data_IF_690917279727
#
_entry.id   IF_690917279727
#
_cell.length_a   1.000
_cell.length_b   1.000
_cell.length_c   1.000
_cell.angle_alpha   90.00
_cell.angle_beta   90.00
_cell.angle_gamma   90.00
#
_symmetry.space_group_name_H-M   'P 1'
#
loop_
_entity.id
_entity.type
_entity.pdbx_description
1 polymer ?
#
# COMPACT_ATOMS: atom_id res chain seq x y z
N UNK A 1 -25.60 -30.12 34.32
CA UNK A 1 -24.44 -29.33 34.92
C UNK A 1 -23.59 -29.39 34.21
N UNK A 2 -22.70 -30.83 33.86
CA UNK A 2 -20.89 -30.95 33.87
C UNK A 2 -20.69 -30.38 32.04
N UNK A 3 -22.05 -30.58 31.06
CA UNK A 3 -22.12 -30.55 29.42
C UNK A 3 -21.94 -29.10 29.16
N UNK A 4 -22.70 -28.55 29.94
CA UNK A 4 -22.06 -26.82 29.69
C UNK A 4 -21.47 -26.07 29.40
N UNK A 5 -20.72 -26.62 30.82
CA UNK A 5 -19.49 -25.86 31.17
C UNK A 5 -18.08 -26.09 30.13
N UNK A 6 -18.31 -27.29 29.85
CA UNK A 6 -17.69 -28.07 28.78
C UNK A 6 -17.81 -27.08 27.23
N UNK A 7 -19.31 -27.21 26.61
CA UNK A 7 -19.24 -26.56 25.87
C UNK A 7 -18.89 -24.82 25.57
N UNK A 8 -19.22 -23.93 26.84
CA UNK A 8 -19.24 -22.50 27.19
C UNK A 8 -17.24 -22.71 26.59
N UNK A 9 -16.08 -23.65 26.84
CA UNK A 9 -14.97 -23.51 27.79
C UNK A 9 -14.37 -23.22 25.77
N UNK A 10 -15.24 -24.78 25.26
CA UNK A 10 -15.17 -24.84 23.85
C UNK A 10 -14.92 -23.75 23.33
N UNK A 11 -16.47 -23.01 23.15
CA UNK A 11 -16.47 -21.67 21.80
C UNK A 11 -15.56 -20.70 22.82
N UNK A 12 -15.20 -20.41 23.90
CA UNK A 12 -14.09 -19.43 24.01
C UNK A 12 -12.67 -19.66 23.69
N UNK A 13 -12.68 -21.05 23.84
CA UNK A 13 -11.14 -21.17 23.20
C UNK A 13 -11.12 -21.20 21.93
N UNK A 14 -12.28 -21.84 20.91
CA UNK A 14 -12.60 -21.57 19.28
C UNK A 14 -12.14 -19.97 19.16
N UNK A 15 -13.38 -19.39 20.04
CA UNK A 15 -13.47 -17.68 20.02
C UNK A 15 -11.39 -17.40 20.14
N UNK A 16 -11.49 -17.34 20.61
CA UNK A 16 -9.91 -16.62 21.07
C UNK A 16 -8.78 -17.11 20.00
N UNK A 17 -8.78 -18.02 19.51
CA UNK A 17 -8.34 -18.83 18.08
C UNK A 17 -8.53 -18.05 16.66
N UNK A 18 -9.73 -17.70 16.78
CA UNK A 18 -10.08 -17.08 15.59
C UNK A 18 -9.71 -15.28 15.60
N UNK A 19 -9.78 -14.94 17.08
CA UNK A 19 -9.59 -13.84 17.41
C UNK A 19 -7.81 -13.47 17.17
N UNK A 20 -7.03 -14.67 17.66
CA UNK A 20 -5.75 -14.37 17.46
C UNK A 20 -5.30 -14.49 15.77
N UNK A 21 -5.92 -15.08 15.37
CA UNK A 21 -5.52 -15.60 13.85
C UNK A 21 -5.73 -14.30 12.73
N UNK A 22 -7.25 -13.72 13.12
CA UNK A 22 -7.56 -12.26 12.17
C UNK A 22 -6.44 -11.35 13.06
N UNK A 23 -5.98 -11.34 14.34
CA UNK A 23 -5.00 -10.40 14.92
C UNK A 23 -3.54 -10.48 14.31
N UNK A 24 -3.45 -11.94 13.85
CA UNK A 24 -1.97 -11.96 13.62
C UNK A 24 -2.01 -11.67 12.06
N UNK A 25 -3.33 -11.41 11.51
CA UNK A 25 -3.29 -11.28 9.74
C UNK A 25 -3.45 -9.95 10.42
N UNK A 26 -3.65 -9.29 10.86
CA UNK A 26 -3.89 -7.45 10.75
C UNK A 26 -2.32 -6.93 11.07
N UNK A 27 -1.37 -7.85 12.21
CA UNK A 27 -0.64 -7.42 12.48
C UNK A 27 0.86 -7.78 11.13
N UNK A 28 0.87 -8.83 10.19
CA UNK A 28 1.34 -8.87 8.91
C UNK A 28 1.11 -7.95 8.18
N UNK A 29 -0.44 -7.43 7.68
CA UNK A 29 -0.63 -6.59 7.09
C UNK A 29 -0.17 -5.08 7.20
N UNK A 30 -0.03 -4.81 8.56
CA UNK A 30 0.39 -3.70 8.88
C UNK A 30 2.13 -3.47 8.80
N UNK A 31 2.12 -4.78 9.51
CA UNK A 31 4.15 -4.69 9.20
C UNK A 31 4.24 -4.52 7.92
N UNK A 32 3.78 -5.20 6.51
CA UNK A 32 4.35 -5.20 5.13
C UNK A 32 4.10 -3.32 5.09
N UNK A 33 2.55 -3.17 5.08
CA UNK A 33 2.50 -1.48 5.09
C UNK A 33 3.39 -0.54 5.79
N UNK A 34 4.04 -0.68 6.79
CA UNK A 34 5.28 -0.08 7.54
C UNK A 34 6.50 0.05 6.81
N UNK A 35 7.04 -1.28 6.47
CA UNK A 35 8.06 -1.80 5.43
C UNK A 35 8.36 -1.03 4.63
N UNK A 36 6.91 -1.03 3.64
CA UNK A 36 6.80 -0.31 2.61
C UNK A 36 6.82 1.00 2.88
N UNK A 37 6.49 1.80 3.50
CA UNK A 37 6.21 3.11 3.32
C UNK A 37 8.03 3.66 3.72
N UNK A 38 8.68 2.92 4.71
CA UNK A 38 10.06 3.25 4.74
C UNK A 38 10.83 3.10 3.33
N UNK A 39 10.31 1.79 2.77
CA UNK A 39 11.55 1.31 1.92
C UNK A 39 11.12 2.50 0.80
N UNK A 40 9.87 3.29 0.22
CA UNK A 40 9.66 3.91 -0.49
C UNK A 40 10.14 5.91 -0.13
N UNK A 41 10.36 5.64 1.18
CA UNK A 41 10.78 7.44 2.08
C UNK A 41 12.15 7.49 1.94
N UNK A 42 12.39 6.29 1.83
CA UNK A 42 14.51 6.36 2.02
C UNK A 42 14.96 5.99 1.07
N UNK A 43 14.97 4.70 -0.25
CA UNK A 43 15.49 3.94 -0.33
C UNK A 43 15.01 4.02 -1.91
N UNK A 44 13.28 4.07 -2.26
CA UNK A 44 13.16 3.91 -3.20
C UNK A 44 11.81 5.29 -3.65
N UNK A 45 12.90 6.56 -3.38
CA UNK A 45 11.91 7.24 -3.35
C UNK A 45 11.09 8.03 -5.06
N UNK A 46 11.35 7.35 -5.75
CA UNK A 46 10.82 7.79 -7.53
C UNK A 46 8.88 6.55 -7.03
N UNK A 47 8.91 5.56 -5.88
CA UNK A 47 7.66 4.51 -6.20
C UNK A 47 6.66 5.62 -6.03
N UNK A 48 6.51 6.55 -5.45
CA UNK A 48 5.54 7.80 -5.45
C UNK A 48 5.45 8.92 -6.23
N UNK A 49 6.33 8.65 -7.27
CA UNK A 49 6.32 10.22 -8.20
C UNK A 49 5.68 10.55 -9.10
N UNK A 50 5.11 8.97 -9.57
CA UNK A 50 3.70 9.38 -10.70
C UNK A 50 2.75 10.00 -9.88
N UNK A 51 2.29 9.35 -8.79
CA UNK A 51 0.91 9.96 -7.29
C UNK A 51 1.07 11.74 -7.12
N UNK A 52 2.19 11.87 -6.93
CA UNK A 52 2.90 12.93 -6.06
C UNK A 52 2.46 14.36 -7.88
N UNK A 53 2.73 13.64 -8.17
CA UNK A 53 2.46 14.88 -9.53
C UNK A 53 1.36 15.05 -10.21
N UNK A 54 0.28 13.46 -10.12
CA UNK A 54 -1.24 14.02 -10.30
C UNK A 54 -1.49 14.87 -9.48
N UNK A 55 -1.61 14.34 -8.05
CA UNK A 55 -1.57 15.41 -6.72
C UNK A 55 -1.66 16.90 -7.09
N UNK A 56 -0.32 17.19 -7.55
CA UNK A 56 0.13 18.96 -7.84
C UNK A 56 -0.54 19.29 -9.02
N UNK A 57 -1.19 18.70 -9.83
CA UNK A 57 -1.99 19.13 -10.89
C UNK A 57 -2.47 20.02 -10.91
N UNK A 58 -2.36 21.73 -11.56
CA UNK A 58 -3.08 22.85 -11.70
C UNK A 58 -4.65 22.28 -11.55
N UNK A 59 -5.16 23.07 -11.18
CA UNK A 59 -7.00 23.11 -11.07
C UNK A 59 -7.32 23.37 -12.56
N UNK A 60 -8.64 23.05 -12.80
CA UNK A 60 -9.38 23.60 -14.11
C UNK A 60 -8.85 25.49 -13.99
N UNK A 61 -8.98 25.59 -15.14
CA UNK A 61 -8.49 27.42 -15.33
C UNK A 61 -9.37 27.85 -14.42
N UNK A 62 -9.31 28.86 -13.72
CA UNK A 62 -9.47 29.91 -12.70
C UNK A 62 -11.23 30.01 -13.29
N UNK A 63 -11.93 29.78 -12.78
CA UNK A 63 -12.99 30.13 -12.52
C UNK A 63 -13.42 31.20 -13.60
N UNK A 64 -13.68 30.76 -15.09
CA UNK A 64 -14.49 31.76 -15.82
C UNK A 64 -15.65 30.74 -16.01
N UNK A 65 -16.34 30.88 -14.77
CA UNK A 65 -17.60 30.60 -14.39
C UNK A 65 -18.88 31.01 -15.43
N UNK A 66 -18.52 31.74 -15.81
CA UNK A 66 -19.31 32.52 -17.47
C UNK A 66 -19.12 32.01 -18.64
N UNK A 67 -18.19 30.77 -18.65
CA UNK A 67 -17.58 30.31 -19.64
C UNK A 67 -18.34 28.37 -19.71
N UNK A 68 -19.35 28.33 -19.48
CA UNK A 68 -19.89 27.19 -18.75
C UNK A 68 -21.31 27.35 -19.69
N UNK A 69 -21.50 29.03 -19.49
CA UNK A 69 -22.83 29.00 -20.44
C UNK A 69 -22.52 29.97 -22.12
N UNK A 70 -21.75 29.85 -22.39
CA UNK A 70 -21.09 30.38 -24.04
C UNK A 70 -21.30 29.71 -24.93
N UNK A 71 -22.51 30.01 -25.73
CA UNK A 71 -22.27 29.21 -27.33
C UNK A 71 -21.90 29.64 -28.03
N UNK A 72 -21.49 30.91 -27.71
CA UNK A 72 -20.43 31.93 -29.17
C UNK A 72 -19.12 32.31 -28.93
N UNK A 73 -18.45 32.83 -29.69
CA UNK A 73 -17.53 33.86 -29.14
C UNK A 73 -17.29 34.65 -27.88
N UNK A 74 -16.71 34.56 -27.15
CA UNK A 74 -16.56 35.96 -26.00
C UNK A 74 -15.40 36.79 -25.71
N UNK A 75 -15.35 37.43 -25.85
CA UNK A 75 -14.29 38.80 -25.38
C UNK A 75 -13.66 38.54 -23.59
N UNK A 76 -12.85 38.07 -23.33
CA UNK A 76 -12.26 38.18 -22.01
C UNK A 76 -11.89 39.68 -21.18
N UNK A 77 -12.56 39.50 -20.27
CA UNK A 77 -11.87 40.93 -19.01
C UNK A 77 -10.57 40.63 -19.00
N UNK A 78 -9.57 42.23 -19.22
CA UNK A 78 -8.23 42.23 -18.78
C UNK A 78 -7.86 41.16 -17.47
N UNK A 79 -9.20 40.95 -16.91
CA UNK A 79 -8.66 40.39 -15.67
C UNK A 79 -8.67 38.82 -15.75
N UNK A 80 -9.62 38.37 -16.61
CA UNK A 80 -9.90 36.62 -16.90
C UNK A 80 -8.68 36.63 -17.77
N UNK A 81 -8.04 37.17 -18.89
CA UNK A 81 -7.05 37.26 -19.63
C UNK A 81 -5.80 36.96 -18.69
N UNK A 82 -5.65 37.94 -17.45
CA UNK A 82 -4.63 37.64 -16.36
C UNK A 82 -4.33 36.33 -16.08
N UNK A 83 -5.62 35.70 -15.51
CA UNK A 83 -5.92 34.92 -14.50
C UNK A 83 -5.70 33.46 -15.70
N UNK A 84 -5.86 33.57 -16.83
CA UNK A 84 -6.07 32.61 -17.60
C UNK A 84 -4.53 32.52 -18.36
N UNK A 85 -3.79 33.46 -18.24
CA UNK A 85 -1.82 33.51 -18.51
C UNK A 85 -1.37 32.70 -17.06
N UNK A 86 -2.08 33.08 -16.09
CA UNK A 86 -0.94 32.37 -15.45
C UNK A 86 -1.41 31.02 -14.86
N UNK A 87 -2.79 30.80 -15.60
CA UNK A 87 -3.15 29.36 -15.50
C UNK A 87 -2.21 28.52 -16.53
N UNK A 88 -2.29 29.10 -17.46
CA UNK A 88 -1.71 28.64 -18.68
C UNK A 88 0.08 28.30 -18.22
N UNK A 89 0.55 29.34 -17.58
CA UNK A 89 2.27 29.22 -17.30
C UNK A 89 1.80 28.44 -15.78
N UNK A 90 1.54 27.86 -15.47
CA UNK A 90 1.45 26.58 -13.91
C UNK A 90 0.89 25.13 -14.47
N UNK A 91 0.36 25.36 -15.48
CA UNK A 91 -0.31 24.06 -16.64
C UNK A 91 0.90 23.91 -17.77
N UNK A 92 1.90 24.99 -18.03
CA UNK A 92 3.25 24.36 -18.85
C UNK A 92 4.24 24.12 -17.68
N UNK A 93 4.30 24.32 -16.83
CA UNK A 93 5.60 23.53 -15.77
C UNK A 93 5.05 22.68 -15.28
N UNK A 94 3.75 22.13 -14.82
CA UNK A 94 3.02 20.84 -14.92
C UNK A 94 3.39 19.66 -15.69
N UNK A 95 2.91 20.34 -17.09
CA UNK A 95 3.29 19.25 -18.30
C UNK A 95 4.55 18.98 -18.25
N UNK A 96 5.28 19.74 -18.30
CA UNK A 96 6.63 19.97 -18.25
C UNK A 96 7.85 19.00 -17.37
N UNK A 97 6.95 19.32 -15.56
CA UNK A 97 7.58 17.83 -14.86
C UNK A 97 7.06 16.87 -15.28
N UNK A 98 5.81 16.58 -15.99
CA UNK A 98 5.04 14.88 -16.39
C UNK A 98 5.63 14.51 -17.41
N UNK A 99 6.03 15.54 -17.81
CA UNK A 99 7.05 14.25 -19.42
C UNK A 99 8.30 13.85 -18.81
N UNK A 100 8.80 14.60 -17.68
CA UNK A 100 9.83 14.04 -17.38
C UNK A 100 10.06 13.13 -15.98
N UNK A 101 9.01 12.51 -16.06
CA UNK A 101 8.97 11.64 -14.93
C UNK A 101 8.89 10.08 -15.78
N UNK A 102 9.84 9.16 -15.88
CA UNK A 102 10.07 7.92 -15.66
C UNK A 102 8.69 7.01 -15.49
N UNK A 103 7.42 6.88 -15.80
CA UNK A 103 6.45 6.37 -15.42
C UNK A 103 6.44 4.70 -15.32
N UNK A 104 7.36 4.06 -15.95
CA UNK A 104 7.98 2.70 -16.34
C UNK A 104 8.53 2.49 -14.65
N UNK A 105 9.90 3.33 -14.38
CA UNK A 105 10.58 3.43 -13.23
C UNK A 105 9.53 3.27 -12.12
N UNK A 106 9.41 4.30 -11.14
CA UNK A 106 8.28 4.28 -10.51
C UNK A 106 7.37 3.57 -10.00
N UNK A 107 6.75 3.05 -11.29
CA UNK A 107 6.36 1.76 -11.30
C UNK A 107 6.76 0.46 -10.50
N UNK A 108 7.82 0.30 -11.56
CA UNK A 108 8.69 -1.09 -11.05
C UNK A 108 9.30 -0.47 -9.39
N UNK A 109 9.26 0.81 -8.95
CA UNK A 109 10.17 1.00 -7.73
C UNK A 109 8.84 0.82 -6.41
N UNK A 110 7.28 1.18 -6.84
CA UNK A 110 6.66 0.90 -5.90
C UNK A 110 6.06 -0.74 -6.15
N UNK A 111 6.27 -1.73 -6.77
CA UNK A 111 6.08 -3.23 -6.93
C UNK A 111 7.16 -3.78 -6.30
N UNK A 112 8.45 -3.14 -6.44
CA UNK A 112 9.94 -3.38 -5.87
C UNK A 112 9.48 -3.57 -4.39
N UNK A 113 9.06 -2.05 -3.67
CA UNK A 113 8.90 -1.79 -2.22
C UNK A 113 8.03 -2.40 -1.87
N UNK A 114 6.47 -3.44 -2.35
CA UNK A 114 5.54 -3.80 -1.76
C UNK A 114 6.33 -5.71 -2.05
N UNK A 115 6.82 -5.62 -2.74
CA UNK A 115 7.77 -7.24 -2.66
C UNK A 115 8.56 -7.09 -1.75
N UNK A 116 9.35 -6.74 -1.11
CA UNK A 116 10.59 -6.31 -0.35
C UNK A 116 10.19 -6.59 0.83
N UNK A 117 9.09 -5.60 1.17
CA UNK A 117 7.70 -5.71 2.03
C UNK A 117 7.66 -6.98 2.98
N UNK A 118 6.57 -7.91 1.63
CA UNK A 118 6.28 -9.06 2.01
C UNK A 118 7.44 -10.05 2.06
N UNK A 119 8.44 -10.22 1.48
CA UNK A 119 9.54 -10.75 1.66
C UNK A 119 9.99 -10.37 2.81
N UNK A 120 9.98 -9.55 3.61
CA UNK A 120 10.78 -9.11 4.54
C UNK A 120 9.77 -9.55 5.72
N UNK A 121 8.63 -9.37 5.61
CA UNK A 121 8.57 -9.89 6.66
C UNK A 121 7.39 -11.33 6.71
N UNK A 122 7.46 -12.02 5.70
CA UNK A 122 6.93 -13.21 5.31
C UNK A 122 7.93 -14.27 5.52
N UNK A 123 9.68 -14.17 5.77
CA UNK A 123 10.23 -14.91 5.99
C UNK A 123 10.21 -15.20 7.39
N UNK A 124 10.01 -14.44 8.73
CA UNK A 124 10.59 -14.70 10.10
C UNK A 124 9.07 -15.61 10.42
N UNK A 125 7.71 -15.26 9.47
CA UNK A 125 6.12 -16.08 9.58
C UNK A 125 6.83 -17.25 9.35
N UNK A 126 7.16 -17.58 8.07
CA UNK A 126 7.40 -18.86 7.21
C UNK A 126 8.21 -19.87 7.64
N UNK A 127 9.10 -19.28 8.61
CA UNK A 127 10.74 -19.66 9.21
C UNK A 127 10.37 -20.62 10.56
N UNK A 128 8.87 -19.09 11.36
CA UNK A 128 9.01 -19.88 12.58
C UNK A 128 7.77 -21.23 12.23
N UNK A 129 6.90 -21.17 11.46
CA UNK A 129 6.09 -22.39 11.44
C UNK A 129 6.61 -23.42 10.60
N UNK A 130 7.74 -22.63 10.05
CA UNK A 130 8.40 -24.48 9.26
C UNK A 130 9.29 -24.80 10.22
N UNK A 131 10.15 -24.03 11.13
CA UNK A 131 10.53 -24.36 12.50
C UNK A 131 10.42 -25.44 12.88
N UNK A 132 8.14 -25.27 13.95
CA UNK A 132 7.78 -25.57 14.60
C UNK A 132 6.94 -26.84 13.78
N UNK A 133 6.56 -27.08 12.95
CA UNK A 133 5.88 -28.05 12.26
C UNK A 133 7.29 -29.49 12.34
N UNK A 134 8.58 -28.70 11.59
CA UNK A 134 9.88 -30.31 11.96
C UNK A 134 10.19 -30.44 13.32
N UNK A 135 10.06 -29.82 14.54
CA UNK A 135 9.87 -30.11 15.97
C UNK A 135 8.68 -30.98 15.94
N UNK A 136 7.39 -30.96 15.35
CA UNK A 136 6.36 -32.10 15.66
C UNK A 136 6.39 -33.08 15.38
N UNK A 137 6.72 -32.81 13.48
CA UNK A 137 6.65 -34.22 12.66
C UNK A 137 8.48 -35.39 13.35
N UNK A 138 9.31 -34.63 14.17
CA UNK A 138 10.76 -35.38 14.58
C UNK A 138 10.14 -36.14 15.81
N UNK A 139 8.89 -35.35 16.51
CA UNK A 139 8.39 -36.43 17.77
C UNK A 139 7.43 -37.38 17.43
N UNK A 140 6.96 -37.39 16.15
CA UNK A 140 6.54 -38.59 15.49
C UNK A 140 6.83 -39.66 14.95
N UNK A 141 7.94 -39.17 14.50
CA UNK A 141 9.24 -40.18 13.80
C UNK A 141 9.71 -40.95 14.96
N UNK A 142 9.84 -42.01 15.63
CA UNK A 142 10.67 -43.00 16.12
C UNK A 142 11.86 -43.00 15.32
N UNK A 143 13.46 -42.52 15.54
CA UNK A 143 14.25 -42.97 15.34
C UNK A 143 14.42 -44.24 15.15
N UNK A 144 14.04 -45.64 14.30
CA UNK A 144 14.64 -46.45 14.55
C UNK A 144 15.87 -46.74 14.21
N UNK A 145 17.10 -46.89 14.93
CA UNK A 145 18.15 -47.35 14.73
C UNK A 145 19.21 -46.13 14.80
N UNK A 146 19.93 -46.47 16.14
CA UNK A 146 21.20 -47.01 16.97
C UNK A 146 21.57 -47.54 17.83
N UNK A 147 20.85 -48.80 18.32
CA UNK A 147 21.49 -49.55 20.01
C UNK A 147 21.96 -50.74 19.26
N UNK A 148 22.63 -50.80 18.27
CA UNK A 148 23.97 -51.82 17.88
C UNK A 148 25.46 -51.45 17.62
#
# INVERSE_FOLDING_TARGET
>A
MAIEKGRSWTVRTVYLYVATLVGLGLLIAGSVQAFELILKSTILTQADAEEQLWARQPPMPYAIDRVKDVTGTVELTEQEQALLKSWLQDYEQWSTQQAAIDVVKARRQRQLATALALVFVGIPVYLYHWMTIRKELGKFIPTTGNDV
#
